data_IF_498124331499
#
_entry.id   IF_498124331499
#
_cell.length_a   1.000
_cell.length_b   1.000
_cell.length_c   1.000
_cell.angle_alpha   90.00
_cell.angle_beta   90.00
_cell.angle_gamma   90.00
#
_symmetry.space_group_name_H-M   'P 1'
#
loop_
_entity.id
_entity.type
_entity.pdbx_description
1 polymer ?
#
# COMPACT_ATOMS: atom_id res chain seq x y z
N UNK A 1 -34.07 1.57 4.65
CA UNK A 1 -32.80 1.75 4.90
C UNK A 1 -32.13 1.32 4.02
N UNK A 2 -31.68 2.64 3.63
CA UNK A 2 -30.60 2.73 2.24
C UNK A 2 -29.26 2.54 3.22
N UNK A 3 -28.16 1.64 2.78
CA UNK A 3 -27.51 0.92 2.94
C UNK A 3 -26.68 2.12 1.84
N UNK A 4 -25.85 3.45 2.13
CA UNK A 4 -24.87 3.90 1.47
C UNK A 4 -24.00 2.98 0.51
N UNK A 5 -23.93 2.75 -0.59
CA UNK A 5 -23.08 2.28 -1.34
C UNK A 5 -22.07 2.72 -1.11
N UNK A 6 -20.87 2.39 -0.07
CA UNK A 6 -20.09 3.50 0.12
C UNK A 6 -18.57 2.44 -0.33
N UNK A 7 -18.22 2.89 -1.55
CA UNK A 7 -17.05 2.59 -2.06
C UNK A 7 -16.12 1.40 -1.55
N UNK A 8 -15.79 -0.01 -1.36
CA UNK A 8 -15.14 -0.77 -0.48
C UNK A 8 -13.18 0.66 -0.63
N UNK A 9 -13.00 0.60 1.17
CA UNK A 9 -12.31 1.07 1.02
C UNK A 9 -10.62 0.76 0.54
N UNK A 10 -10.09 1.59 0.12
CA UNK A 10 -7.81 0.90 -0.49
C UNK A 10 -7.30 0.17 0.44
N UNK A 11 -6.97 -1.27 0.24
CA UNK A 11 -6.60 -1.62 1.74
C UNK A 11 -4.92 -1.38 1.41
N UNK A 12 -4.19 -1.63 2.37
CA UNK A 12 -2.53 -2.17 2.24
C UNK A 12 -2.23 -3.29 2.83
N UNK A 13 -0.83 -3.60 2.69
CA UNK A 13 -0.46 -5.11 3.32
C UNK A 13 0.81 -4.84 3.27
N UNK A 14 1.67 -5.72 4.08
CA UNK A 14 2.59 -5.33 4.71
C UNK A 14 3.08 -7.42 4.36
N UNK A 15 4.38 -7.23 3.32
CA UNK A 15 4.48 -8.78 3.46
C UNK A 15 5.18 -9.59 4.65
N UNK A 16 6.12 -8.65 5.08
CA UNK A 16 7.49 -8.88 6.09
C UNK A 16 7.52 -10.27 6.09
N UNK A 17 8.05 -11.08 6.43
CA UNK A 17 8.16 -12.90 6.77
C UNK A 17 7.14 -13.66 6.36
N UNK A 18 5.67 -13.20 5.91
CA UNK A 18 4.50 -14.38 5.88
C UNK A 18 5.46 -14.71 4.16
N UNK A 19 4.92 -16.25 4.73
CA UNK A 19 4.64 -17.68 4.13
C UNK A 19 3.51 -17.24 2.80
N UNK A 20 3.78 -17.13 1.41
CA UNK A 20 3.06 -17.31 0.56
C UNK A 20 1.70 -17.54 0.75
N UNK A 21 1.21 -18.52 1.07
CA UNK A 21 -0.03 -18.85 1.46
C UNK A 21 -0.86 -17.85 2.46
N UNK A 22 -0.40 -17.56 3.67
CA UNK A 22 -0.85 -16.60 4.26
C UNK A 22 -0.99 -15.19 3.99
N UNK A 23 -0.02 -14.48 3.41
CA UNK A 23 -0.49 -13.13 2.44
C UNK A 23 -1.66 -13.48 1.14
N UNK A 24 -1.59 -14.13 0.21
CA UNK A 24 -2.71 -14.72 -0.35
C UNK A 24 -4.18 -15.15 0.33
N UNK A 25 -3.82 -15.43 1.40
CA UNK A 25 -5.32 -16.11 2.26
C UNK A 25 -5.81 -14.81 2.59
N UNK A 26 -4.54 -13.78 3.52
CA UNK A 26 -5.37 -12.16 3.99
C UNK A 26 -6.09 -11.35 2.64
N UNK A 27 -5.68 -11.48 1.39
CA UNK A 27 -5.83 -11.23 -0.16
C UNK A 27 -7.28 -11.53 -0.09
N UNK A 28 -7.22 -13.49 -0.13
CA UNK A 28 -8.40 -13.44 -0.53
C UNK A 28 -9.79 -13.28 0.33
N UNK A 29 -9.25 -13.21 2.01
CA UNK A 29 -10.28 -12.83 2.89
C UNK A 29 -10.89 -11.42 2.53
N UNK A 30 -10.28 -10.91 2.37
CA UNK A 30 -10.92 -9.18 2.11
C UNK A 30 -10.91 -8.78 0.46
N UNK A 31 -11.32 -10.16 -0.24
CA UNK A 31 -12.14 -10.24 -1.84
C UNK A 31 -11.09 -8.64 -2.57
N UNK A 32 -9.72 -8.77 -2.02
CA UNK A 32 -8.66 -7.99 -2.77
C UNK A 32 -8.67 -8.64 -4.30
N UNK A 33 -8.61 -8.42 -5.64
CA UNK A 33 -8.35 -8.34 -6.77
C UNK A 33 -7.84 -7.80 -7.38
N UNK A 34 -7.15 -7.16 -7.37
CA UNK A 34 -5.82 -5.98 -7.60
C UNK A 34 -4.89 -5.79 -6.23
N UNK A 35 -3.33 -6.27 -6.57
CA UNK A 35 -2.30 -5.79 -6.02
C UNK A 35 -1.55 -4.99 -6.35
N UNK A 36 -1.10 -3.56 -6.00
CA UNK A 36 -0.75 -3.06 -6.82
C UNK A 36 0.84 -2.80 -5.43
N UNK A 37 2.00 -3.19 -6.28
CA UNK A 37 3.03 -2.99 -5.67
C UNK A 37 3.74 -1.62 -5.28
N UNK A 38 4.49 -1.13 -4.52
CA UNK A 38 4.46 0.37 -4.05
C UNK A 38 6.16 0.00 -3.31
N UNK A 39 7.17 -1.23 -3.31
CA UNK A 39 8.27 -1.63 -3.15
C UNK A 39 9.09 -0.57 -4.02
N UNK A 40 9.83 0.24 -3.98
CA UNK A 40 11.20 0.92 -4.86
C UNK A 40 11.50 -0.56 -5.40
N UNK A 41 12.19 -1.48 -4.37
CA UNK A 41 12.53 -2.76 -5.33
C UNK A 41 12.26 -4.17 -4.76
N UNK A 42 11.38 -4.25 -5.65
CA UNK A 42 10.21 -5.72 -4.93
C UNK A 42 11.51 -7.25 -5.24
N UNK A 43 12.20 -7.28 -4.54
CA UNK A 43 13.48 -8.19 -4.56
C UNK A 43 13.83 -8.55 -3.41
N UNK A 44 14.23 -10.09 -2.95
CA UNK A 44 14.63 -10.55 -1.97
C UNK A 44 14.96 -11.86 -2.47
N UNK A 45 16.37 -12.11 -1.45
CA UNK A 45 17.10 -13.36 -1.77
C UNK A 45 16.53 -14.03 -0.67
N UNK A 46 16.13 -13.48 0.77
CA UNK A 46 15.26 -14.35 1.57
C UNK A 46 13.59 -14.63 1.28
N UNK A 47 13.05 -13.94 0.55
CA UNK A 47 11.85 -14.16 0.36
C UNK A 47 11.73 -13.92 -0.87
N UNK A 48 12.41 -14.95 -1.67
CA UNK A 48 11.86 -14.92 -3.39
C UNK A 48 10.68 -15.23 -3.61
N UNK A 49 9.99 -15.74 -3.13
CA UNK A 49 8.26 -15.98 -3.42
C UNK A 49 7.68 -14.22 -3.59
N UNK A 50 8.50 -13.58 -2.79
CA UNK A 50 7.90 -11.91 -2.93
C UNK A 50 8.28 -11.06 -3.92
N UNK A 51 9.73 -11.73 -4.45
CA UNK A 51 10.12 -11.81 -5.49
C UNK A 51 9.21 -11.13 -7.09
N UNK A 52 9.51 -9.54 -7.49
CA UNK A 52 8.00 -9.18 -8.16
C UNK A 52 7.57 -10.11 -9.43
N UNK A 53 8.52 -11.06 -10.20
CA UNK A 53 8.04 -11.76 -11.23
C UNK A 53 7.42 -13.14 -10.63
N UNK A 54 7.79 -13.59 -9.76
CA UNK A 54 7.36 -14.87 -8.49
C UNK A 54 5.97 -14.62 -7.83
N UNK A 55 5.62 -13.34 -7.07
CA UNK A 55 4.69 -12.60 -6.65
C UNK A 55 3.58 -12.88 -7.71
N UNK A 56 3.55 -11.65 -9.10
CA UNK A 56 3.25 -11.93 -10.12
C UNK A 56 2.21 -13.35 -10.40
N UNK A 57 3.24 -13.91 -10.58
CA UNK A 57 3.23 -15.69 -10.79
C UNK A 57 2.11 -16.25 -10.39
N UNK A 58 2.18 -16.01 -8.61
CA UNK A 58 1.72 -16.47 -7.42
C UNK A 58 0.05 -15.92 -7.41
N UNK A 59 -0.10 -14.38 -7.75
CA UNK A 59 -1.28 -13.49 -7.95
C UNK A 59 -2.16 -14.11 -9.44
N UNK A 60 -2.02 -13.96 -10.12
CA UNK A 60 -2.12 -14.77 -11.31
C UNK A 60 -2.90 -15.94 -11.49
N UNK A 61 -2.56 -16.69 -10.46
CA UNK A 61 -3.21 -18.47 -10.63
C UNK A 61 -4.22 -18.26 -9.37
N UNK A 62 -4.64 -17.29 -8.85
CA UNK A 62 -5.41 -16.97 -7.77
C UNK A 62 -6.61 -15.98 -8.10
N UNK A 63 -6.75 -15.43 -9.58
CA UNK A 63 -7.39 -14.04 -10.17
C UNK A 63 -6.87 -12.98 -9.96
N UNK A 64 -6.06 -12.55 -9.21
CA UNK A 64 -5.46 -11.14 -8.47
C UNK A 64 -4.61 -10.51 -9.37
N UNK A 65 -5.37 -9.43 -9.61
CA UNK A 65 -4.09 -8.23 -10.73
C UNK A 65 -2.78 -8.22 -10.17
N UNK A 66 -1.65 -7.42 -11.21
CA UNK A 66 -0.63 -7.14 -10.43
C UNK A 66 -0.50 -6.32 -11.03
N UNK A 67 0.18 -5.14 -10.46
CA UNK A 67 1.07 -3.77 -11.15
C UNK A 67 1.95 -3.15 -10.29
N UNK A 68 3.14 -2.89 -10.89
CA UNK A 68 4.60 -2.24 -10.25
C UNK A 68 4.70 -0.67 -10.24
N UNK A 69 4.03 -0.21 -9.04
CA UNK A 69 4.50 1.12 -8.98
C UNK A 69 5.72 1.49 -8.41
N UNK A 70 6.69 1.16 -8.85
CA UNK A 70 7.57 0.78 -7.61
C UNK A 70 8.47 2.46 -7.88
N UNK A 71 8.44 2.76 -8.79
CA UNK A 71 9.40 4.55 -9.58
C UNK A 71 8.07 5.44 -9.09
N UNK A 72 7.10 5.45 -9.02
CA UNK A 72 6.15 6.33 -8.52
C UNK A 72 5.76 6.51 -6.75
N UNK A 73 5.80 5.25 -6.35
CA UNK A 73 5.22 5.00 -5.08
C UNK A 73 6.34 4.61 -3.71
N UNK A 74 7.52 4.41 -4.70
CA UNK A 74 8.35 3.61 -3.92
C UNK A 74 9.13 4.03 -3.05
N UNK A 75 8.95 5.48 -2.73
CA UNK A 75 8.99 6.48 -1.43
C UNK A 75 10.44 7.07 -1.23
N UNK A 76 11.39 6.95 -2.60
CA UNK A 76 12.37 7.89 -3.08
C UNK A 76 12.11 9.13 -3.83
N UNK A 77 13.22 9.76 -3.19
CA UNK A 77 13.68 11.42 -3.84
C UNK A 77 12.58 12.39 -3.09
N UNK A 78 13.24 13.59 -3.55
CA UNK A 78 13.33 15.10 -2.71
C UNK A 78 13.15 16.18 -4.25
N UNK A 79 13.09 15.49 -5.27
CA UNK A 79 13.22 16.25 -6.87
C UNK A 79 12.02 16.93 -6.67
N UNK A 80 11.66 17.56 -7.50
CA UNK A 80 10.31 18.23 -8.27
C UNK A 80 9.89 17.09 -9.02
N UNK A 81 11.16 16.32 -9.76
CA UNK A 81 10.44 15.18 -10.65
C UNK A 81 9.62 13.87 -9.85
N UNK A 82 10.51 13.67 -8.95
CA UNK A 82 9.58 12.78 -8.17
C UNK A 82 8.38 12.95 -7.37
N UNK A 83 8.46 14.56 -6.59
CA UNK A 83 6.64 15.19 -6.59
C UNK A 83 5.81 14.88 -7.70
N UNK A 84 6.18 14.76 -8.92
CA UNK A 84 5.09 14.73 -10.31
C UNK A 84 4.77 13.12 -10.49
N UNK A 85 6.18 12.66 -10.17
CA UNK A 85 6.45 10.91 -10.40
C UNK A 85 5.21 10.62 -9.60
N UNK A 86 5.30 11.02 -8.12
CA UNK A 86 4.51 10.56 -6.78
C UNK A 86 3.26 10.83 -6.75
N UNK A 87 2.56 11.77 -7.88
CA UNK A 87 1.02 12.24 -8.00
C UNK A 87 0.77 11.47 -9.42
N UNK A 88 1.44 11.25 -9.97
CA UNK A 88 0.78 10.33 -11.28
C UNK A 88 0.70 8.66 -10.94
N UNK A 89 1.24 8.94 -10.11
CA UNK A 89 1.17 7.11 -8.81
C UNK A 89 0.14 7.10 -8.46
N UNK A 90 -0.19 8.17 -7.68
CA UNK A 90 -1.91 8.31 -6.84
C UNK A 90 -3.02 8.56 -7.71
N UNK A 91 -2.45 9.51 -8.77
CA UNK A 91 -3.57 9.03 -9.71
C UNK A 91 -4.15 8.04 -10.46
N UNK A 92 -2.87 7.24 -11.07
CA UNK A 92 -3.37 5.68 -11.10
C UNK A 92 -3.90 4.69 -9.89
N UNK A 93 -3.78 5.09 -8.95
CA UNK A 93 -4.31 4.39 -7.91
C UNK A 93 -5.58 4.60 -7.21
N UNK A 94 -5.87 5.91 -7.84
CA UNK A 94 -7.39 6.72 -7.88
C UNK A 94 -8.35 5.98 -8.82
N UNK A 95 -7.80 6.16 -9.73
CA UNK A 95 -8.32 5.23 -11.37
C UNK A 95 -8.83 4.02 -11.30
N UNK A 96 -7.71 3.32 -10.54
CA UNK A 96 -8.10 1.91 -10.23
C UNK A 96 -9.17 1.82 -9.42
N UNK A 97 -9.49 2.62 -8.14
CA UNK A 97 -10.51 2.26 -7.10
C UNK A 97 -11.52 2.82 -7.49
N UNK A 98 -11.39 4.02 -8.71
CA UNK A 98 -12.72 4.64 -9.31
C UNK A 98 -13.80 3.83 -9.83
N UNK A 99 -12.82 2.59 -10.88
CA UNK A 99 -13.25 1.36 -11.72
C UNK A 99 -13.48 0.41 -10.61
N UNK A 100 -13.87 0.66 -9.62
CA UNK A 100 -14.72 -0.39 -8.55
C UNK A 100 -13.74 -1.97 -8.11
N UNK A 101 -12.06 -1.72 -8.60
CA UNK A 101 -11.68 -2.79 -7.69
C UNK A 101 -11.28 -2.79 -6.41
N UNK A 102 -11.50 -3.98 -5.60
CA UNK A 102 -10.76 -4.33 -4.31
C UNK A 102 -9.24 -3.97 -4.18
N UNK A 103 -8.49 -2.72 -4.43
CA UNK A 103 -7.35 -2.99 -4.42
C UNK A 103 -6.51 -2.89 -3.10
N UNK A 104 -5.25 -3.65 -3.22
CA UNK A 104 -4.44 -3.65 -2.15
C UNK A 104 -2.81 -2.99 -2.79
N UNK A 105 -2.31 -1.97 -1.39
CA UNK A 105 -1.28 -2.14 -2.12
C UNK A 105 0.06 -2.58 -0.87
N UNK A 106 0.76 -2.97 -1.94
CA UNK A 106 1.90 -3.76 -0.95
C UNK A 106 3.47 -3.34 -0.79
N UNK A 107 4.07 -3.40 0.52
CA UNK A 107 5.49 -2.80 0.89
C UNK A 107 5.65 -4.15 1.53
N UNK A 108 6.69 -3.95 2.08
CA UNK A 108 7.73 -4.94 3.18
C UNK A 108 7.94 -5.32 3.93
N UNK A 109 7.08 -3.96 4.72
CA UNK A 109 7.52 -3.76 6.51
C UNK A 109 5.74 -4.26 7.10
N UNK A 110 5.86 -4.83 7.61
CA UNK A 110 4.07 -5.23 8.44
C UNK A 110 3.41 -4.16 8.82
N UNK A 111 4.27 -3.44 9.61
CA UNK A 111 3.56 -2.37 10.53
C UNK A 111 3.49 -1.12 9.52
N UNK A 112 2.37 -0.75 8.95
CA UNK A 112 2.21 0.84 8.25
C UNK A 112 3.13 2.13 8.77
N UNK A 113 2.71 2.53 9.95
CA UNK A 113 3.43 3.10 10.44
C UNK A 113 5.18 3.35 10.35
N UNK A 114 5.60 2.21 9.96
CA UNK A 114 7.34 2.39 9.91
C UNK A 114 7.67 2.04 8.08
N UNK A 115 6.26 2.19 7.53
CA UNK A 115 6.37 2.34 5.92
C UNK A 115 5.80 3.58 5.64
N UNK A 116 6.54 3.72 3.70
CA UNK A 116 5.38 5.12 3.46
C UNK A 116 4.33 4.56 2.85
N UNK A 117 3.78 3.56 3.40
CA UNK A 117 2.29 3.59 3.36
C UNK A 117 1.68 4.13 4.19
N UNK A 118 1.95 4.64 5.72
CA UNK A 118 0.93 5.11 6.37
C UNK A 118 1.37 6.80 6.43
N UNK A 119 2.99 7.06 6.27
CA UNK A 119 3.03 8.52 6.17
C UNK A 119 3.23 9.27 4.82
N UNK A 120 3.61 8.76 3.56
CA UNK A 120 3.36 9.31 2.22
C UNK A 120 2.01 8.94 1.80
N UNK A 121 1.85 7.62 1.09
CA UNK A 121 0.39 7.24 0.51
C UNK A 121 -0.89 7.74 0.50
N UNK A 122 -1.11 6.98 2.12
CA UNK A 122 -2.64 6.85 2.85
C UNK A 122 -2.62 8.35 2.84
N UNK A 123 -1.98 9.74 3.40
CA UNK A 123 -2.34 10.66 3.75
C UNK A 123 -2.83 11.37 2.34
N UNK A 124 -1.82 10.88 0.87
CA UNK A 124 -2.11 11.84 -0.50
C UNK A 124 -4.03 10.87 -1.39
N UNK A 125 -3.99 9.63 -0.54
CA UNK A 125 -5.60 8.72 -0.91
C UNK A 125 -6.52 9.49 -0.14
N UNK A 126 -6.52 9.89 1.15
CA UNK A 126 -7.46 10.40 1.90
C UNK A 126 -7.57 11.77 1.38
N UNK A 127 -6.99 12.53 1.28
CA UNK A 127 -7.10 13.84 0.76
C UNK A 127 -7.97 13.53 -0.82
N UNK A 128 -8.06 12.22 -1.63
CA UNK A 128 -8.78 12.19 -2.90
C UNK A 128 -10.02 11.45 -2.46
N UNK A 129 -10.58 11.50 -1.10
CA UNK A 129 -11.55 10.99 -0.69
C UNK A 129 -11.66 9.39 -0.41
N UNK A 130 -10.67 8.82 -0.46
CA UNK A 130 -10.56 7.36 -0.62
C UNK A 130 -10.47 6.93 1.13
N UNK A 131 -11.16 5.94 1.84
CA UNK A 131 -11.06 5.15 2.90
C UNK A 131 -9.54 4.43 2.89
N UNK A 132 -8.71 4.41 3.71
CA UNK A 132 -7.51 3.76 4.06
C UNK A 132 -7.59 3.01 4.69
N UNK A 133 -7.05 1.25 5.12
CA UNK A 133 -7.66 0.35 5.48
C UNK A 133 -6.27 -0.57 5.53
N UNK A 134 -5.59 -0.63 6.84
CA UNK A 134 -4.01 -1.22 7.08
C UNK A 134 -4.87 -2.92 7.19
N UNK A 135 -4.78 -3.92 6.36
CA UNK A 135 -4.49 -5.89 6.42
C UNK A 135 -3.39 -5.71 7.29
N UNK A 136 -3.77 -6.07 8.75
CA UNK A 136 -2.50 -6.43 9.51
C UNK A 136 -1.75 -8.07 9.35
N UNK A 137 -0.86 -8.64 9.82
CA UNK A 137 -0.59 -10.27 9.24
C UNK A 137 -1.62 -10.65 9.77
N UNK A 138 -2.18 -10.73 11.04
CA UNK A 138 -3.05 -11.04 12.12
C UNK A 138 -4.64 -11.14 11.12
N UNK A 139 -4.34 -10.46 10.06
CA UNK A 139 -5.92 -10.33 9.15
C UNK A 139 -7.26 -8.69 9.92
N UNK A 140 -6.15 -8.55 10.58
CA UNK A 140 -6.85 -7.30 11.29
C UNK A 140 -6.74 -6.36 10.68
N UNK A 141 -8.02 -5.88 10.40
CA UNK A 141 -8.36 -4.41 9.51
C UNK A 141 -8.01 -3.59 10.38
N UNK A 142 -7.34 -2.43 10.21
CA UNK A 142 -6.85 -1.26 10.78
C UNK A 142 -7.40 0.44 9.91
N UNK A 143 -8.45 0.78 10.12
CA UNK A 143 -8.33 1.84 9.73
C UNK A 143 -7.42 3.25 9.82
N UNK A 144 -6.54 3.74 9.03
CA UNK A 144 -5.82 4.55 8.54
C UNK A 144 -6.52 5.50 9.28
N UNK A 145 -6.68 6.67 10.10
CA UNK A 145 -6.78 7.65 10.74
C UNK A 145 -5.80 9.28 10.41
N UNK A 146 -6.67 10.30 9.87
CA UNK A 146 -6.12 11.69 9.88
C UNK A 146 -4.73 11.82 11.31
N UNK A 147 -4.89 11.55 12.06
CA UNK A 147 -4.42 11.71 13.59
C UNK A 147 -3.05 11.17 13.28
N UNK A 148 -2.62 10.08 12.21
CA UNK A 148 -1.64 9.44 11.85
C UNK A 148 -0.57 10.52 11.67
N UNK A 149 -1.05 11.01 10.34
CA UNK A 149 -0.60 12.02 9.69
C UNK A 149 0.29 12.87 10.72
N UNK A 150 -0.53 13.70 11.77
CA UNK A 150 -0.25 14.55 12.42
C UNK A 150 1.16 13.98 13.28
N UNK A 151 1.08 12.59 13.78
CA UNK A 151 2.09 12.02 14.80
C UNK A 151 3.17 11.64 13.43
N UNK A 152 2.83 11.61 12.84
CA UNK A 152 4.39 11.46 11.52
C UNK A 152 5.28 12.48 11.34
N UNK A 153 4.52 13.55 10.94
CA UNK A 153 4.81 15.23 10.88
C UNK A 153 5.70 15.56 12.19
N UNK A 154 5.77 15.17 13.43
CA UNK A 154 5.73 15.33 14.70
C UNK A 154 6.71 14.80 15.24
N UNK A 155 7.06 13.61 14.69
CA UNK A 155 8.18 12.31 14.59
C UNK A 155 8.73 12.20 13.97
N UNK A 156 8.73 13.11 12.55
CA UNK A 156 10.42 13.55 12.22
C UNK A 156 11.16 14.18 12.72
N UNK A 157 12.08 14.25 12.50
CA UNK A 157 13.43 15.35 13.12
C UNK A 157 13.36 16.16 12.63
N UNK A 158 13.34 17.51 13.44
CA UNK A 158 13.28 18.44 13.00
C UNK A 158 14.86 18.87 11.92
N UNK A 159 14.97 19.24 10.72
CA UNK A 159 16.48 19.52 10.07
C UNK A 159 16.79 20.50 10.96
N UNK A 160 18.26 19.82 11.62
CA UNK A 160 19.44 20.26 11.96
C UNK A 160 19.54 20.42 13.79
N UNK A 161 18.46 19.68 14.74
CA UNK A 161 19.20 19.28 15.94
C UNK A 161 19.44 17.67 15.84
N UNK A 162 20.75 17.45 16.03
CA UNK A 162 21.31 16.38 16.50
C UNK A 162 20.80 15.22 17.79
N UNK A 163 20.62 14.12 17.72
CA UNK A 163 20.02 13.18 18.41
C UNK A 163 21.52 13.17 19.77
#
# INVERSE_FOLDING_TARGET
>A
MTRELTRPPIYTLGHDNHDRAVFLSLLARHGVNLLIDVRAEPYSRHLPHFCKDALAASLKSWGVGYLFFGRELGGRGTSVADAVSFSLGIDRVVSAWRQAYRLALVCAEEDPRRCHRAWRIAPALLSQGARVVHIRGDGRLEPHTPAWADYALAAAPLPGIPR
#
